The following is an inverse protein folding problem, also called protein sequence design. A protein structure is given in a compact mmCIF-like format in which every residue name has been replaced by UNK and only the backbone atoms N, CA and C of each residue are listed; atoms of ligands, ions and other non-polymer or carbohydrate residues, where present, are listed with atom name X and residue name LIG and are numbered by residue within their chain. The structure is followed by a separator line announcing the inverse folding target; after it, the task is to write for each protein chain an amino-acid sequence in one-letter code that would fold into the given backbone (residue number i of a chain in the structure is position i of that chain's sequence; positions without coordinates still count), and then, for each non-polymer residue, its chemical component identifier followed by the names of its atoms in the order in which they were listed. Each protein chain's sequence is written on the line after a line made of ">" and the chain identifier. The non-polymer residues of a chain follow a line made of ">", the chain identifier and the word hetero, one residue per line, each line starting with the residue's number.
data_IF_447409988114
#
_entry.id   IF_447409988114
#
_cell.length_a   1.000
_cell.length_b   1.000
_cell.length_c   1.000
_cell.angle_alpha   90.00
_cell.angle_beta   90.00
_cell.angle_gamma   90.00
#
_symmetry.space_group_name_H-M   'P 1'
#
loop_
_entity.id
_entity.type
_entity.pdbx_description
1 polymer ?
#
# COMPACT_ATOMS: atom_id res chain seq x y z
N UNK A 1 -0.44 -27.27 -34.96
CA UNK A 1 0.67 -26.91 -33.99
C UNK A 1 1.77 -25.89 -34.84
N UNK A 2 2.22 -24.80 -33.90
CA UNK A 2 2.49 -23.68 -34.05
C UNK A 2 1.31 -22.63 -34.26
N UNK A 3 0.94 -22.55 -32.94
CA UNK A 3 0.84 -21.46 -32.10
C UNK A 3 1.82 -21.49 -30.93
N UNK A 4 2.81 -21.71 -31.18
CA UNK A 4 3.70 -20.96 -29.76
C UNK A 4 4.58 -19.90 -30.18
N UNK A 5 4.81 -19.32 -28.86
CA UNK A 5 5.49 -18.21 -28.22
C UNK A 5 5.49 -16.68 -29.14
N UNK A 6 4.02 -16.07 -28.61
CA UNK A 6 4.64 -14.45 -27.99
C UNK A 6 4.63 -14.82 -26.92
N UNK A 7 5.24 -15.67 -26.02
CA UNK A 7 5.78 -14.99 -24.35
C UNK A 7 6.39 -13.73 -24.12
N UNK A 8 5.39 -13.08 -24.68
CA UNK A 8 6.30 -11.71 -24.64
C UNK A 8 5.85 -11.60 -22.93
N UNK A 9 6.96 -11.67 -22.01
CA UNK A 9 6.63 -11.49 -20.56
C UNK A 9 6.25 -10.03 -20.53
N UNK A 10 4.99 -10.05 -20.21
CA UNK A 10 3.70 -9.37 -19.69
C UNK A 10 4.69 -8.68 -18.44
N UNK A 11 5.02 -7.59 -18.76
CA UNK A 11 5.22 -6.53 -17.38
C UNK A 11 4.14 -6.34 -16.38
N UNK A 12 3.90 -7.17 -15.46
CA UNK A 12 2.57 -7.37 -14.33
C UNK A 12 3.02 -5.75 -14.03
N UNK A 13 2.78 -5.08 -14.90
CA UNK A 13 2.75 -3.50 -13.76
C UNK A 13 1.85 -4.16 -12.92
N UNK A 14 2.53 -3.27 -11.74
CA UNK A 14 2.31 -3.56 -10.23
C UNK A 14 2.22 -1.83 -9.93
N UNK A 15 1.24 -1.95 -9.66
CA UNK A 15 0.24 -0.59 -8.56
C UNK A 15 0.45 -0.57 -7.87
N UNK A 16 0.66 0.69 -6.97
CA UNK A 16 0.89 0.81 -5.54
C UNK A 16 0.31 2.38 -5.25
N UNK A 17 -0.92 1.94 -4.47
CA UNK A 17 -2.18 2.94 -3.58
C UNK A 17 -1.18 3.16 -1.93
N UNK A 18 -1.77 4.40 -1.69
CA UNK A 18 -1.96 4.78 -0.42
C UNK A 18 -3.03 4.95 0.58
N UNK A 19 -3.32 4.33 1.33
CA UNK A 19 -3.91 3.86 2.10
C UNK A 19 -5.50 3.91 1.23
N UNK A 20 -5.32 2.66 0.21
CA UNK A 20 -6.17 2.78 -1.06
C UNK A 20 -7.78 1.53 -0.69
N UNK A 21 -7.87 1.60 0.46
CA UNK A 21 -8.96 0.54 0.73
C UNK A 21 -10.40 1.48 0.22
N UNK A 22 -10.74 2.52 0.10
CA UNK A 22 -11.73 2.93 -0.49
C UNK A 22 -11.63 2.54 -1.91
N UNK A 23 -10.61 2.95 -3.08
CA UNK A 23 -10.34 2.69 -4.49
C UNK A 23 -10.61 1.28 -4.56
N UNK A 24 -10.25 0.44 -3.88
CA UNK A 24 -11.07 -1.25 -4.54
C UNK A 24 -11.97 -1.16 -4.44
N UNK A 25 -12.75 -0.57 -4.82
CA UNK A 25 -14.46 -0.72 -5.21
C UNK A 25 -14.18 0.19 -6.67
N UNK A 26 -13.97 1.09 -7.12
CA UNK A 26 -13.40 1.88 -8.23
C UNK A 26 -12.50 1.02 -9.34
N UNK A 27 -11.26 0.29 -8.55
CA UNK A 27 -10.90 -0.22 -9.45
C UNK A 27 -11.20 -1.20 -10.31
N UNK A 28 -11.97 -2.01 -9.16
CA UNK A 28 -12.37 -3.10 -9.90
C UNK A 28 -13.55 -2.82 -10.58
N UNK A 29 -14.44 -1.89 -10.77
CA UNK A 29 -15.56 -1.80 -11.60
C UNK A 29 -14.44 -1.19 -13.24
N UNK A 30 -12.99 -1.04 -12.80
CA UNK A 30 -12.82 -0.36 -14.36
C UNK A 30 -12.01 -1.27 -15.14
N UNK A 31 -11.97 -2.98 -14.21
CA UNK A 31 -11.64 -4.20 -14.65
C UNK A 31 -10.01 -3.70 -15.21
N UNK A 32 -9.55 -3.12 -14.40
CA UNK A 32 -7.91 -2.93 -14.49
C UNK A 32 -7.18 -4.38 -13.77
N UNK A 33 -6.85 -5.33 -14.68
CA UNK A 33 -6.57 -6.63 -14.18
C UNK A 33 -4.63 -6.57 -13.43
N UNK A 34 -4.23 -5.82 -12.93
CA UNK A 34 -3.17 -5.58 -12.15
C UNK A 34 -3.24 -6.27 -10.67
N UNK A 35 -2.01 -6.35 -10.00
CA UNK A 35 -1.21 -6.58 -8.65
C UNK A 35 -1.72 -5.42 -8.54
N UNK A 36 -2.33 -5.13 -7.36
CA UNK A 36 -2.49 -3.74 -6.59
C UNK A 36 -1.84 -4.20 -4.95
N UNK A 37 -0.75 -2.87 -4.88
CA UNK A 37 -0.35 -3.35 -3.35
C UNK A 37 -0.99 -1.74 -2.98
N UNK A 38 -1.47 -2.06 -1.86
CA UNK A 38 -1.94 -1.18 -0.63
C UNK A 38 -0.84 -0.69 0.35
N UNK A 39 0.25 0.27 0.39
CA UNK A 39 0.45 0.56 1.95
C UNK A 39 -0.47 1.23 2.81
N UNK A 40 -0.44 1.12 3.46
CA UNK A 40 -1.32 1.77 4.65
C UNK A 40 -0.34 2.33 5.95
N UNK A 41 -0.56 3.42 6.66
CA UNK A 41 -0.11 3.79 7.50
C UNK A 41 -1.08 4.57 8.63
N UNK A 42 -1.05 3.31 9.54
CA UNK A 42 -2.34 3.43 10.93
C UNK A 42 -2.02 3.18 12.09
N UNK A 43 -2.40 3.68 12.85
CA UNK A 43 -2.61 3.29 14.79
C UNK A 43 -3.69 2.00 14.63
N UNK A 44 -2.80 0.83 15.06
CA UNK A 44 -3.26 -0.47 14.81
C UNK A 44 -3.60 -0.68 16.39
N UNK A 45 -2.93 -0.10 16.96
CA UNK A 45 -3.36 -0.44 18.56
C UNK A 45 -4.05 0.83 19.23
N UNK A 46 -4.83 1.53 18.64
CA UNK A 46 -5.08 2.54 19.39
C UNK A 46 -4.68 3.46 20.38
N UNK A 47 -3.32 3.33 20.12
CA UNK A 47 -2.46 3.82 21.07
C UNK A 47 -1.66 5.70 20.82
N UNK A 48 -1.86 5.56 19.44
CA UNK A 48 -1.20 6.67 18.81
C UNK A 48 0.28 6.54 18.25
N UNK A 49 0.49 5.13 18.69
CA UNK A 49 1.27 4.83 17.78
C UNK A 49 1.51 3.47 16.61
N UNK A 50 1.93 4.31 15.32
CA UNK A 50 1.61 4.06 13.94
C UNK A 50 2.35 3.23 13.02
N UNK A 51 1.70 2.21 11.97
CA UNK A 51 2.48 0.80 11.43
C UNK A 51 2.28 1.52 9.99
N UNK A 52 3.37 1.47 9.01
CA UNK A 52 3.38 1.21 7.91
C UNK A 52 2.98 0.07 7.40
N UNK A 53 2.10 -0.67 7.11
CA UNK A 53 2.20 -2.31 6.00
C UNK A 53 1.84 -2.44 4.76
N UNK A 54 2.75 -3.02 4.06
CA UNK A 54 2.20 -3.01 2.74
C UNK A 54 1.46 -4.61 2.29
N UNK A 55 0.40 -4.63 2.27
CA UNK A 55 -0.30 -5.63 1.79
C UNK A 55 -1.05 -5.50 0.46
N UNK A 56 -1.09 -6.98 -0.51
CA UNK A 56 -1.99 -7.45 -1.54
C UNK A 56 -3.24 -6.89 -1.27
N UNK A 57 -3.97 -5.81 -2.40
CA UNK A 57 -4.92 -5.42 -1.79
C UNK A 57 -5.77 -6.35 -2.41
N UNK A 58 -6.33 -7.21 -3.39
CA UNK A 58 -6.58 -8.38 -3.72
C UNK A 58 -6.89 -9.25 -2.77
N UNK A 59 -6.49 -9.72 -1.58
CA UNK A 59 -6.76 -10.47 -0.56
C UNK A 59 -6.10 -10.29 0.41
N UNK A 60 -5.58 -9.14 1.03
CA UNK A 60 -5.24 -8.62 2.23
C UNK A 60 -4.04 -9.54 2.74
N UNK A 61 -3.62 -9.81 2.25
CA UNK A 61 -1.90 -10.76 2.42
C UNK A 61 -1.06 -9.57 2.45
N UNK A 62 -0.57 -9.28 3.65
CA UNK A 62 0.30 -8.72 4.50
C UNK A 62 1.89 -9.12 3.83
N UNK A 63 2.64 -8.30 3.36
CA UNK A 63 4.22 -8.46 2.78
C UNK A 63 4.91 -7.97 3.61
N UNK A 64 4.41 -6.51 4.63
CA UNK A 64 5.49 -5.90 5.54
C UNK A 64 4.71 -5.10 6.56
N UNK A 65 5.33 -5.24 8.05
CA UNK A 65 4.44 -4.22 8.72
C UNK A 65 5.63 -3.81 9.35
N UNK A 66 5.80 -2.16 9.57
CA UNK A 66 7.27 -1.69 10.24
C UNK A 66 6.39 -0.45 11.16
N UNK A 67 6.78 -0.69 12.85
CA UNK A 67 6.47 0.02 13.52
C UNK A 67 7.28 1.79 13.24
N UNK A 68 6.55 2.94 13.11
CA UNK A 68 7.34 3.90 12.61
C UNK A 68 7.07 4.96 13.71
N UNK A 69 6.56 4.42 15.10
CA UNK A 69 6.50 5.55 16.62
C UNK A 69 5.21 6.38 16.09
N UNK A 70 5.21 7.28 17.12
CA UNK A 70 3.82 7.71 17.55
C UNK A 70 4.06 9.25 17.14
N UNK A 71 2.22 9.46 16.47
CA UNK A 71 2.14 11.28 16.10
C UNK A 71 0.51 11.85 16.84
N UNK A 72 0.77 13.02 16.78
CA UNK A 72 -0.21 13.58 17.09
C UNK A 72 -1.12 13.69 15.94
N UNK A 73 -1.95 13.02 15.67
CA UNK A 73 -3.09 13.16 14.78
C UNK A 73 -4.69 12.74 15.61
N UNK A 74 -5.82 13.40 15.44
CA UNK A 74 -6.83 13.35 15.94
C UNK A 74 -7.28 12.25 14.43
N UNK A 75 -7.56 10.62 14.78
CA UNK A 75 -7.47 9.97 13.22
C UNK A 75 -6.80 8.33 13.87
N UNK A 76 -6.79 7.77 12.82
CA UNK A 76 -6.65 6.37 12.96
C UNK A 76 -5.55 6.26 11.42
N UNK A 77 -5.16 7.41 10.39
CA UNK A 77 -4.84 7.31 8.93
C UNK A 77 -4.18 8.28 8.89
N UNK A 78 -2.66 7.92 8.60
CA UNK A 78 -1.82 9.26 8.29
C UNK A 78 -1.77 9.01 6.93
N UNK A 79 -2.16 9.92 6.05
CA UNK A 79 -1.64 10.77 4.99
C UNK A 79 -0.09 10.70 4.53
N UNK A 80 0.67 10.85 3.53
CA UNK A 80 1.73 10.61 2.64
C UNK A 80 2.71 11.33 3.61
N UNK A 81 1.95 12.89 3.79
CA UNK A 81 2.93 14.23 4.62
C UNK A 81 3.38 13.73 6.08
N UNK A 82 1.99 13.29 6.67
CA UNK A 82 1.69 13.31 7.72
C UNK A 82 3.41 11.97 8.16
N UNK A 83 2.78 10.79 7.96
CA UNK A 83 3.90 9.78 7.43
C UNK A 83 5.55 10.39 7.21
N UNK A 84 5.63 11.39 6.32
CA UNK A 84 6.85 11.80 6.24
C UNK A 84 7.63 12.46 7.31
N UNK A 85 6.87 13.37 8.18
CA UNK A 85 6.80 13.89 9.42
C UNK A 85 7.49 13.22 10.34
N UNK A 86 7.70 11.77 10.27
CA UNK A 86 7.98 11.57 11.51
C UNK A 86 8.99 10.72 11.70
N UNK A 87 10.10 11.26 12.61
CA UNK A 87 11.36 10.46 11.80
C UNK A 87 12.08 9.38 11.70
N UNK A 88 11.29 8.03 12.22
CA UNK A 88 11.84 6.74 12.01
C UNK A 88 11.16 6.23 10.57
N UNK A 89 9.87 7.37 9.72
CA UNK A 89 9.28 6.95 8.67
C UNK A 89 9.93 7.40 7.40
N UNK A 90 11.08 8.96 8.07
CA UNK A 90 11.93 9.28 6.88
C UNK A 90 12.72 8.50 5.68
N UNK A 91 12.95 7.30 6.21
CA UNK A 91 14.02 6.97 5.50
C UNK A 91 13.52 6.12 4.77
N UNK A 92 11.96 5.98 4.57
CA UNK A 92 10.91 4.85 3.67
C UNK A 92 10.73 6.29 2.54
N UNK A 93 10.46 7.04 2.88
CA UNK A 93 9.84 8.30 2.09
C UNK A 93 10.82 9.01 0.45
N UNK A 94 11.91 8.23 0.88
CA UNK A 94 13.21 8.60 -0.52
C UNK A 94 12.72 7.33 -1.70
N UNK A 95 11.50 7.98 -2.17
CA UNK A 95 11.13 6.94 -3.85
C UNK A 95 11.29 8.06 -4.55
#
# INVERSE_FOLDING_TARGET
>A
QLRQSLNTSRNNLTRVVWNGHLEKTILKRLDLDYSILNITCYDKYFNKNFYIQLEKLCNREIIFDLDIGKYGKTGRLLNLVETHNIPDAKYMCKI
#
